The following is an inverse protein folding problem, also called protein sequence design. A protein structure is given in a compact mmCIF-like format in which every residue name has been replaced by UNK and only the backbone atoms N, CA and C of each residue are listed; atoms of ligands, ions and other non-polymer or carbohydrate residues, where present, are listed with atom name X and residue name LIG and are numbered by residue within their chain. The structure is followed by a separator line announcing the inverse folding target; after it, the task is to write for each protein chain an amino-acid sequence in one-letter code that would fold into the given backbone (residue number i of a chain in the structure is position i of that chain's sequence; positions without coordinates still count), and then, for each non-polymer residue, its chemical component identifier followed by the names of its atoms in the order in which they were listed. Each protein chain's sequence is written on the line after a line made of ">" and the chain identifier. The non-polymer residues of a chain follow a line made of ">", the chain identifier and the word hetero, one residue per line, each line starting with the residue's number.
data_IF_622353329741
#
_entry.id   IF_622353329741
#
_cell.length_a   1.000
_cell.length_b   1.000
_cell.length_c   1.000
_cell.angle_alpha   90.00
_cell.angle_beta   90.00
_cell.angle_gamma   90.00
#
_symmetry.space_group_name_H-M   'P 1'
#
loop_
_entity.id
_entity.type
_entity.pdbx_description
1 polymer ?
#
# COMPACT_ATOMS: atom_id res chain seq x y z
N UNK A 1 15.73 -2.65 17.99
CA UNK A 1 16.08 -1.10 17.98
C UNK A 1 14.80 -0.46 17.42
N UNK A 2 14.07 0.38 18.41
CA UNK A 2 13.12 1.21 18.02
C UNK A 2 13.49 2.50 17.82
N UNK A 3 13.15 3.33 16.06
CA UNK A 3 13.50 4.20 15.62
C UNK A 3 12.92 5.81 16.64
N UNK A 4 13.56 7.08 16.51
CA UNK A 4 13.10 8.25 17.04
C UNK A 4 12.08 7.80 15.60
N UNK A 5 10.87 9.23 16.57
CA UNK A 5 9.57 9.28 15.87
C UNK A 5 10.17 11.31 14.67
N UNK A 6 10.90 11.32 15.37
CA UNK A 6 11.77 12.51 14.15
C UNK A 6 12.14 11.85 12.66
N UNK A 7 12.57 10.87 12.86
CA UNK A 7 13.00 10.25 11.86
C UNK A 7 12.09 10.04 10.99
N UNK A 8 10.70 9.43 11.62
CA UNK A 8 10.21 8.76 10.61
C UNK A 8 8.89 10.37 9.73
N UNK A 9 9.07 11.42 10.52
CA UNK A 9 8.35 12.66 9.66
C UNK A 9 8.97 12.99 9.06
N UNK A 10 10.52 13.00 8.89
CA UNK A 10 11.28 13.28 8.04
C UNK A 10 10.98 12.81 6.65
N UNK A 11 10.28 13.41 5.29
CA UNK A 11 10.23 12.21 4.03
C UNK A 11 11.25 12.02 3.25
N UNK A 12 12.44 12.47 3.11
CA UNK A 12 13.49 11.81 2.91
C UNK A 12 13.44 10.36 3.46
N UNK A 13 13.40 10.95 4.71
CA UNK A 13 14.07 9.33 4.91
C UNK A 13 12.55 7.95 4.75
N UNK A 14 11.15 8.72 4.88
CA UNK A 14 9.91 7.78 4.27
C UNK A 14 10.17 7.58 2.72
N UNK A 15 10.77 8.30 1.85
CA UNK A 15 11.18 8.00 0.69
C UNK A 15 12.44 6.46 0.61
N UNK A 16 12.75 7.27 1.43
CA UNK A 16 14.35 5.91 1.52
C UNK A 16 13.58 4.77 1.96
N UNK A 17 12.51 4.47 2.70
CA UNK A 17 12.52 3.11 3.55
C UNK A 17 11.46 2.61 2.30
N UNK A 18 10.39 3.63 1.87
CA UNK A 18 9.43 2.88 0.69
C UNK A 18 9.87 2.67 -0.39
N UNK A 19 10.62 3.36 -1.01
CA UNK A 19 10.91 3.09 -2.43
C UNK A 19 12.78 2.61 -2.66
N UNK A 20 13.31 2.03 -1.76
CA UNK A 20 14.92 1.91 -1.68
C UNK A 20 14.67 -0.21 -1.28
N UNK A 21 13.73 -0.79 -0.47
CA UNK A 21 14.45 -1.56 0.51
C UNK A 21 13.08 -2.68 -0.06
N UNK A 22 11.90 -2.29 -0.38
CA UNK A 22 10.91 -2.55 -0.55
C UNK A 22 9.86 -2.33 -1.72
N UNK A 23 9.87 -1.34 -2.70
CA UNK A 23 9.66 -1.54 -4.17
C UNK A 23 9.80 -0.21 -4.92
N UNK A 24 10.77 -0.71 -5.84
CA UNK A 24 11.21 0.20 -6.84
C UNK A 24 10.38 0.06 -7.55
N UNK A 25 10.13 1.53 -8.09
CA UNK A 25 8.85 2.44 -9.02
C UNK A 25 9.49 2.46 -10.49
N UNK A 26 10.74 1.66 -10.74
CA UNK A 26 11.27 1.68 -12.48
C UNK A 26 10.79 0.45 -12.77
N UNK A 27 10.42 -0.16 -11.98
CA UNK A 27 9.87 -2.02 -12.05
C UNK A 27 9.42 -2.60 -11.02
N UNK A 28 8.14 -2.21 -10.72
CA UNK A 28 7.03 -2.23 -9.94
C UNK A 28 6.68 -3.62 -9.91
N UNK A 29 6.51 -4.32 -11.23
CA UNK A 29 6.05 -5.73 -11.53
C UNK A 29 6.95 -7.09 -10.63
N UNK A 30 7.98 -6.31 -10.24
CA UNK A 30 9.04 -7.47 -9.37
C UNK A 30 8.74 -7.88 -7.74
N UNK A 31 7.61 -6.91 -7.60
CA UNK A 31 7.06 -7.10 -6.46
C UNK A 31 5.66 -7.45 -6.20
N UNK A 32 4.64 -7.84 -7.34
CA UNK A 32 3.70 -8.36 -7.58
C UNK A 32 3.94 -9.81 -7.12
N UNK A 33 2.52 -9.93 -6.04
CA UNK A 33 2.56 -11.39 -5.33
C UNK A 33 3.43 -11.26 -4.34
N UNK A 34 4.24 -10.11 -3.52
CA UNK A 34 4.81 -10.04 -2.79
C UNK A 34 4.89 -8.92 -1.71
N UNK A 35 4.56 -7.30 -2.47
CA UNK A 35 4.16 -6.08 -1.32
C UNK A 35 3.20 -5.64 -2.68
N UNK A 36 2.87 -6.04 -3.67
CA UNK A 36 1.51 -5.36 -4.58
C UNK A 36 0.91 -6.85 -4.61
N UNK A 37 -0.30 -6.60 -5.01
CA UNK A 37 -1.52 -7.99 -4.87
C UNK A 37 -2.21 -8.22 -6.48
N UNK A 38 -1.66 -6.90 -7.22
CA UNK A 38 -2.81 -6.42 -8.16
C UNK A 38 -1.97 -6.41 -9.39
N UNK A 39 -2.22 -6.43 -10.55
CA UNK A 39 -2.05 -5.58 -11.67
C UNK A 39 -2.42 -3.83 -11.57
N UNK A 40 -3.03 -3.89 -11.18
CA UNK A 40 -3.83 -2.49 -10.62
C UNK A 40 -3.20 -1.55 -9.63
N UNK A 41 -2.54 -2.32 -8.59
CA UNK A 41 -1.52 -1.86 -8.10
C UNK A 41 0.05 -1.53 -8.90
N UNK A 42 0.11 -2.21 -9.55
CA UNK A 42 1.69 -2.46 -10.08
C UNK A 42 1.62 -0.87 -11.00
N UNK A 43 0.60 -0.67 -11.73
CA UNK A 43 0.39 0.59 -12.60
C UNK A 43 0.21 1.28 -11.68
N UNK A 44 -0.87 1.77 -11.03
CA UNK A 44 -0.55 2.66 -9.67
C UNK A 44 1.03 2.99 -9.18
N UNK A 45 1.91 2.09 -8.96
CA UNK A 45 3.11 2.24 -8.35
C UNK A 45 4.31 2.98 -9.53
N UNK A 46 3.70 2.83 -10.92
CA UNK A 46 4.54 3.29 -11.89
C UNK A 46 4.16 4.62 -12.08
N UNK A 47 2.58 4.88 -12.07
CA UNK A 47 2.22 6.55 -12.09
C UNK A 47 2.92 6.86 -10.83
N UNK A 48 3.22 6.52 -9.54
CA UNK A 48 3.49 7.71 -8.49
C UNK A 48 5.24 7.47 -8.98
N UNK A 49 5.92 6.47 -9.51
CA UNK A 49 7.25 6.84 -9.85
C UNK A 49 7.46 8.02 -10.89
N UNK A 50 6.59 7.89 -11.58
CA UNK A 50 6.95 8.88 -13.27
C UNK A 50 6.36 10.76 -11.84
N UNK A 51 5.47 10.38 -11.35
CA UNK A 51 4.65 11.47 -10.45
C UNK A 51 6.02 12.09 -9.32
N UNK A 52 6.24 11.53 -8.98
CA UNK A 52 7.82 11.77 -8.17
C UNK A 52 8.64 12.35 -8.62
N UNK A 53 9.41 11.67 -10.21
CA UNK A 53 10.30 12.51 -10.83
C UNK A 53 10.00 13.32 -11.40
N UNK A 54 9.00 13.39 -11.62
CA UNK A 54 8.50 15.51 -12.09
C UNK A 54 8.85 15.87 -11.25
N UNK A 55 8.05 15.65 -9.93
CA UNK A 55 8.68 16.94 -8.99
C UNK A 55 9.97 16.39 -8.18
N UNK A 56 10.66 15.73 -8.60
CA UNK A 56 12.57 16.14 -8.45
C UNK A 56 12.53 16.53 -9.68
N UNK A 57 12.61 16.85 -10.68
CA UNK A 57 12.80 17.70 -11.54
C UNK A 57 12.78 18.73 -11.41
N UNK A 58 11.87 19.64 -10.26
CA UNK A 58 11.47 21.08 -10.17
C UNK A 58 11.79 21.22 -8.64
N UNK A 59 12.47 20.23 -7.94
CA UNK A 59 13.52 20.23 -6.86
C UNK A 59 14.69 19.77 -6.82
N UNK A 60 15.64 20.56 -7.44
CA UNK A 60 17.11 20.65 -7.54
C UNK A 60 18.13 20.25 -5.92
N UNK A 61 17.64 20.81 -4.97
CA UNK A 61 18.38 20.48 -3.71
C UNK A 61 17.46 19.17 -3.07
N UNK A 62 16.71 18.50 -3.73
CA UNK A 62 15.81 17.19 -2.99
C UNK A 62 15.41 17.53 -1.65
N UNK A 63 14.75 18.45 -0.98
CA UNK A 63 14.27 19.26 0.53
C UNK A 63 12.73 19.23 -0.05
N UNK A 64 12.41 18.34 1.28
CA UNK A 64 10.77 18.64 1.73
C UNK A 64 10.25 20.24 1.07
N UNK A 65 10.93 20.99 1.22
CA UNK A 65 10.39 22.23 0.81
C UNK A 65 10.21 22.81 -0.48
N UNK A 66 10.84 22.20 -0.90
CA UNK A 66 11.05 22.50 -2.76
C UNK A 66 9.97 21.25 -2.99
N UNK A 67 10.24 19.88 -2.60
CA UNK A 67 8.96 19.21 -2.86
C UNK A 67 7.87 19.71 -2.79
N UNK A 68 7.44 20.61 -1.96
CA UNK A 68 6.29 20.33 -1.66
C UNK A 68 5.33 21.92 -2.33
N UNK A 69 6.74 22.92 -2.57
CA UNK A 69 6.21 23.75 -3.52
C UNK A 69 6.05 23.37 -5.60
N UNK A 70 6.56 22.31 -5.84
CA UNK A 70 6.57 21.26 -6.67
C UNK A 70 5.38 21.80 -7.44
N UNK A 71 4.96 22.06 -8.74
CA UNK A 71 3.65 22.33 -9.21
C UNK A 71 3.47 20.72 -9.94
N UNK A 72 4.43 19.76 -9.66
CA UNK A 72 3.78 18.50 -10.18
C UNK A 72 3.35 17.79 -8.44
N UNK A 73 3.63 18.36 -7.09
CA UNK A 73 3.46 17.60 -6.07
C UNK A 73 1.62 17.28 -6.21
N UNK A 74 0.86 17.74 -6.09
CA UNK A 74 -0.53 17.50 -6.09
C UNK A 74 -1.09 16.52 -6.79
N UNK A 75 -0.45 16.60 -8.41
CA UNK A 75 -0.30 14.73 -9.14
C UNK A 75 0.41 13.64 -8.29
N UNK A 76 1.78 14.07 -7.29
CA UNK A 76 2.43 12.81 -6.41
C UNK A 76 1.25 12.31 -5.39
N UNK A 77 0.82 13.07 -4.62
CA UNK A 77 -0.83 13.17 -3.56
C UNK A 77 -1.76 12.36 -4.32
N UNK A 78 -2.26 12.90 -5.17
CA UNK A 78 -3.28 11.86 -6.00
C UNK A 78 -3.07 10.98 -6.58
N UNK A 79 -1.80 10.31 -7.39
CA UNK A 79 -1.79 9.11 -7.44
C UNK A 79 -1.52 8.02 -6.10
N UNK A 80 -0.63 8.73 -5.43
CA UNK A 80 -0.62 7.80 -4.08
C UNK A 80 -1.91 7.62 -3.16
N UNK A 81 -2.70 8.48 -3.09
CA UNK A 81 -4.27 8.57 -2.98
C UNK A 81 -4.64 7.17 -3.35
N UNK A 82 -4.97 7.22 -4.49
CA UNK A 82 -5.17 6.14 -5.36
C UNK A 82 -4.61 4.80 -5.14
N UNK A 83 -3.66 4.77 -4.81
CA UNK A 83 -2.92 3.70 -4.61
C UNK A 83 -2.88 2.83 -2.96
N UNK A 84 -3.12 3.89 -2.31
CA UNK A 84 -3.94 3.29 -0.97
C UNK A 84 -4.89 2.90 -0.99
N UNK A 85 -5.71 3.37 -1.63
CA UNK A 85 -7.03 3.13 -1.52
C UNK A 85 -7.54 2.10 -2.45
N UNK A 86 -6.77 1.26 -3.31
CA UNK A 86 -6.66 0.11 -3.96
C UNK A 86 -6.10 -1.12 -3.09
N UNK A 87 -4.82 -0.82 -3.17
CA UNK A 87 -3.90 -1.41 -1.41
C UNK A 87 -5.17 -1.73 -0.67
N UNK A 88 -5.89 -0.78 0.11
CA UNK A 88 -6.58 -1.25 1.39
C UNK A 88 -8.04 -1.65 1.48
N UNK A 89 -8.25 -1.57 -0.28
CA UNK A 89 -9.78 -2.02 -0.69
C UNK A 89 -9.47 -3.73 -0.95
N UNK A 90 -8.39 -4.10 -1.11
CA UNK A 90 -7.93 -4.95 -1.84
C UNK A 90 -7.38 -5.61 -0.46
N UNK A 91 -6.90 -5.23 0.71
CA UNK A 91 -6.95 -6.18 2.10
C UNK A 91 -7.87 -6.42 2.96
N UNK A 92 -8.90 -5.14 2.69
CA UNK A 92 -10.53 -5.97 3.06
C UNK A 92 -11.10 -6.89 2.26
N UNK A 93 -10.87 -6.58 1.13
CA UNK A 93 -11.47 -8.10 0.42
C UNK A 93 -11.37 -9.32 1.02
N UNK A 94 -9.75 -9.37 1.06
CA UNK A 94 -9.47 -10.52 1.65
C UNK A 94 -9.80 -11.05 3.04
N UNK A 95 -9.91 -10.33 3.79
CA UNK A 95 -9.91 -10.11 5.34
C UNK A 95 -11.71 -10.81 5.09
N UNK A 96 -12.34 -10.28 4.41
CA UNK A 96 -13.89 -10.68 4.61
C UNK A 96 -14.12 -11.77 3.66
N UNK A 97 -13.28 -12.39 2.43
CA UNK A 97 -13.46 -13.49 1.85
C UNK A 97 -12.69 -14.89 3.06
N UNK A 98 -11.19 -14.85 3.76
CA UNK A 98 -10.82 -15.62 4.82
C UNK A 98 -12.57 -15.69 5.56
N UNK A 99 -13.05 -14.76 6.41
CA UNK A 99 -14.02 -14.68 7.73
C UNK A 99 -14.97 -15.68 6.89
N UNK A 100 -15.61 -15.23 5.63
CA UNK A 100 -16.71 -16.03 4.99
C UNK A 100 -16.48 -17.14 5.05
N UNK A 101 -15.04 -17.49 4.49
CA UNK A 101 -14.43 -19.53 4.21
C UNK A 101 -14.89 -19.56 5.76
N UNK A 102 -14.09 -19.27 6.50
CA UNK A 102 -14.17 -19.62 8.06
C UNK A 102 -16.03 -20.10 8.41
N UNK A 103 -16.78 -19.28 8.28
CA UNK A 103 -18.46 -18.93 8.51
C UNK A 103 -18.75 -20.39 7.95
N UNK A 104 -18.11 -21.06 6.87
CA UNK A 104 -18.59 -21.95 6.02
C UNK A 104 -18.08 -23.46 6.48
N UNK A 105 -17.25 -22.92 7.27
CA UNK A 105 -16.20 -24.45 7.65
C UNK A 105 -16.55 -25.58 8.35
N UNK A 106 -17.73 -23.84 9.68
CA UNK A 106 -17.78 -24.50 11.02
C UNK A 106 -19.48 -26.02 11.01
N UNK A 107 -19.32 -26.80 11.13
CA UNK A 107 -20.09 -27.66 11.49
C UNK A 107 -21.32 -27.05 12.34
N UNK A 108 -22.47 -26.84 12.16
CA UNK A 108 -23.58 -26.68 12.50
C UNK A 108 -23.67 -27.60 14.21
N UNK A 109 -23.30 -27.39 15.22
CA UNK A 109 -23.84 -28.15 16.22
C UNK A 109 -25.14 -28.42 16.62
N UNK A 110 -25.79 -29.07 16.03
CA UNK A 110 -26.99 -29.70 16.24
C UNK A 110 -27.04 -30.39 17.28
N UNK A 111 -28.30 -29.87 18.60
CA UNK A 111 -28.72 -30.95 19.31
C UNK A 111 -29.45 -31.98 19.34
N UNK A 112 -28.28 -32.79 19.51
CA UNK A 112 -29.02 -34.30 19.11
C UNK A 112 -30.34 -34.16 20.26
N UNK A 113 -31.91 -34.40 20.20
CA UNK A 113 -32.62 -34.67 20.69
C UNK A 113 -32.61 -35.85 20.78
N UNK A 114 -32.61 -36.52 21.99
CA UNK A 114 -32.33 -37.51 22.77
C UNK A 114 -33.87 -38.29 22.90
N UNK A 115 -34.19 -39.18 22.23
CA UNK A 115 -35.61 -39.96 22.22
C UNK A 115 -35.31 -40.67 22.82
N UNK A 116 -35.72 -41.09 24.37
CA UNK A 116 -35.83 -42.04 25.45
C UNK A 116 -36.78 -43.11 24.79
N UNK A 117 -36.34 -44.29 25.16
CA UNK A 117 -37.13 -45.67 24.95
C UNK A 117 -36.21 -46.79 25.95
#
# INVERSE_FOLDING_TARGET
>A
MWLDASTFENLDHIFHTLFDDFCDADEPERYLGTSLRTEGEVALMRELGAALNAAADEAPNDTDVEYFQAASWPEVVAVAGRLAQVMVGNDLGELVAVHESEAEGQPTNQPRCREAH
#
